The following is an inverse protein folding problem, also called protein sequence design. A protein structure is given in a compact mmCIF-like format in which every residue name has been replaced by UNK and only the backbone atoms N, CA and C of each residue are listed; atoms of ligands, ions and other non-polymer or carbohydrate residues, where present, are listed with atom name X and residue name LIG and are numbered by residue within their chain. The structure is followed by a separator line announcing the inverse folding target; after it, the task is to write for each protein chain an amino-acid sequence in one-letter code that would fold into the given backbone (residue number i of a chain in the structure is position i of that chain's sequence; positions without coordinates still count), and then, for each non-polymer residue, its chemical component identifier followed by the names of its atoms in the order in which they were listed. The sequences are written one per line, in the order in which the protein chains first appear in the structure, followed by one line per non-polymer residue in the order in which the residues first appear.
data_IF_360681418623
#
_entry.id   IF_360681418623
#
_cell.length_a   1.000
_cell.length_b   1.000
_cell.length_c   1.000
_cell.angle_alpha   90.00
_cell.angle_beta   90.00
_cell.angle_gamma   90.00
#
_symmetry.space_group_name_H-M   'P 1'
#
loop_
_entity.id
_entity.type
_entity.pdbx_description
1 polymer ?
#
# COMPACT_ATOMS: atom_id res chain seq x y z
N UNK A 1 9.55 0.55 3.98
CA UNK A 1 10.61 1.24 5.31
C UNK A 1 9.73 2.01 6.08
N UNK A 2 9.40 1.27 7.37
CA UNK A 2 8.39 2.20 8.31
C UNK A 2 9.72 3.18 8.53
N UNK A 3 8.87 4.54 9.16
CA UNK A 3 9.41 5.65 9.77
C UNK A 3 10.64 5.62 10.90
N UNK A 4 10.40 3.81 11.27
CA UNK A 4 11.48 3.77 12.28
C UNK A 4 12.78 3.08 11.46
N UNK A 5 12.93 2.91 10.22
CA UNK A 5 13.91 2.19 9.77
C UNK A 5 14.84 3.60 9.20
N UNK A 6 13.86 4.41 8.49
CA UNK A 6 14.12 5.92 7.73
C UNK A 6 15.14 6.59 8.88
N UNK A 7 14.70 6.70 10.26
CA UNK A 7 15.45 6.83 11.42
C UNK A 7 17.01 6.12 11.82
N UNK A 8 16.79 5.12 11.43
CA UNK A 8 18.14 3.76 11.85
C UNK A 8 19.02 4.15 10.39
N UNK A 9 17.99 4.70 9.51
CA UNK A 9 19.48 4.98 8.17
C UNK A 9 19.90 6.52 8.61
N UNK A 10 19.18 7.37 8.97
CA UNK A 10 19.64 8.75 9.60
C UNK A 10 20.53 8.64 10.00
N UNK A 11 20.47 7.65 11.17
CA UNK A 11 21.39 7.73 12.63
C UNK A 11 22.52 7.02 12.29
N UNK A 12 22.64 5.77 11.41
CA UNK A 12 23.78 5.81 10.42
C UNK A 12 24.87 6.47 9.52
N UNK A 13 24.06 7.41 9.08
CA UNK A 13 24.34 8.16 8.43
C UNK A 13 24.91 9.50 9.10
N UNK A 14 24.58 10.16 9.97
CA UNK A 14 24.58 10.92 11.30
C UNK A 14 25.85 9.91 12.08
N UNK A 15 26.25 9.68 12.58
CA UNK A 15 26.67 8.64 12.85
C UNK A 15 28.33 8.46 11.86
N UNK A 16 28.81 8.13 10.66
CA UNK A 16 29.18 8.05 9.67
C UNK A 16 30.00 9.50 9.76
N UNK A 17 29.28 10.84 9.74
CA UNK A 17 29.60 11.88 9.55
C UNK A 17 30.20 12.45 11.37
N UNK A 18 29.81 11.92 12.25
CA UNK A 18 30.38 12.53 13.75
C UNK A 18 31.82 11.50 13.50
N UNK A 19 31.87 10.19 13.24
CA UNK A 19 32.99 9.52 13.44
C UNK A 19 34.19 10.02 12.78
N UNK A 20 33.75 10.36 11.10
CA UNK A 20 34.69 11.05 10.13
C UNK A 20 34.95 12.20 10.77
N UNK A 21 34.21 13.11 11.36
CA UNK A 21 34.81 14.44 12.12
C UNK A 21 35.46 14.42 13.04
N UNK A 22 35.93 13.13 14.32
CA UNK A 22 36.09 12.75 15.15
C UNK A 22 37.54 12.38 14.64
N UNK A 23 37.37 11.38 13.59
CA UNK A 23 38.96 10.72 13.25
C UNK A 23 39.78 12.14 12.41
N UNK A 24 39.09 12.96 11.54
CA UNK A 24 40.09 14.40 11.13
C UNK A 24 40.40 14.95 12.33
N UNK A 25 39.67 15.29 13.57
CA UNK A 25 39.95 15.86 14.67
C UNK A 25 41.70 15.50 15.34
N UNK A 26 41.35 14.10 15.36
CA UNK A 26 42.31 13.12 16.05
C UNK A 26 43.77 13.39 15.14
N UNK A 27 43.76 13.22 13.93
CA UNK A 27 44.59 12.92 13.03
C UNK A 27 45.46 14.29 13.17
N UNK A 28 44.84 15.55 12.86
CA UNK A 28 45.32 17.03 13.42
C UNK A 28 45.73 17.44 15.07
N UNK A 29 45.92 16.23 15.51
CA UNK A 29 46.46 16.54 16.75
C UNK A 29 47.78 16.75 16.56
N UNK A 30 48.64 17.90 17.64
CA UNK A 30 49.72 18.20 16.78
C UNK A 30 51.20 17.14 17.76
N UNK A 31 50.23 16.01 18.66
CA UNK A 31 51.20 15.13 18.69
C UNK A 31 52.07 14.18 18.13
N UNK A 32 51.56 14.46 16.74
CA UNK A 32 52.50 13.57 15.79
C UNK A 32 53.71 14.64 14.96
N UNK A 33 54.90 14.90 15.11
CA UNK A 33 56.14 15.32 14.80
C UNK A 33 56.57 15.47 13.78
N UNK A 34 55.56 14.36 12.98
CA UNK A 34 56.21 14.19 11.42
C UNK A 34 54.77 15.13 10.25
N UNK A 35 55.06 15.57 9.25
CA UNK A 35 53.79 15.82 8.64
C UNK A 35 52.95 14.57 8.28
N UNK A 36 52.20 14.24 8.77
CA UNK A 36 51.44 13.05 8.49
C UNK A 36 50.86 13.01 6.81
N UNK A 37 51.13 12.02 6.38
CA UNK A 37 50.45 11.70 5.10
C UNK A 37 49.29 11.22 5.37
N UNK A 38 48.58 10.90 6.28
CA UNK A 38 47.95 10.30 6.45
C UNK A 38 46.86 11.68 6.84
N UNK A 39 46.98 12.86 7.21
CA UNK A 39 46.12 13.57 7.50
C UNK A 39 45.38 14.51 5.85
N UNK A 40 47.13 14.65 4.84
CA UNK A 40 46.55 14.67 3.54
C UNK A 40 45.74 13.66 2.51
N UNK A 41 45.63 12.36 3.14
CA UNK A 41 45.37 11.19 2.48
C UNK A 41 43.74 11.10 2.88
N UNK A 42 43.48 11.47 4.54
CA UNK A 42 42.00 12.29 4.40
C UNK A 42 41.57 12.95 4.42
N UNK A 43 41.67 14.00 4.06
CA UNK A 43 41.55 15.25 2.84
C UNK A 43 40.99 14.99 1.86
N UNK A 44 41.95 13.96 1.10
CA UNK A 44 41.28 13.75 -0.12
C UNK A 44 40.33 12.60 -0.08
N UNK A 45 40.30 12.04 0.76
CA UNK A 45 38.81 11.01 0.50
C UNK A 45 37.72 11.57 1.19
N UNK A 46 38.02 12.48 1.86
CA UNK A 46 36.33 13.21 2.65
C UNK A 46 35.66 13.66 1.90
N UNK A 47 35.67 14.52 0.21
CA UNK A 47 34.71 14.09 -0.57
C UNK A 47 33.67 12.82 -0.76
N UNK A 48 34.26 11.86 -0.70
CA UNK A 48 33.63 10.60 -1.13
C UNK A 48 33.07 9.89 0.63
N UNK A 49 33.84 10.14 1.57
CA UNK A 49 33.29 10.14 2.93
C UNK A 49 31.70 10.79 3.09
N UNK A 50 31.96 11.62 2.29
CA UNK A 50 30.42 12.77 2.50
C UNK A 50 29.55 12.27 1.53
N UNK A 51 29.86 12.09 0.08
CA UNK A 51 29.07 11.68 -0.91
C UNK A 51 28.44 10.22 -1.10
N UNK A 52 28.96 9.39 -0.44
CA UNK A 52 28.51 7.91 -0.49
C UNK A 52 27.59 8.10 0.29
N UNK A 53 27.38 8.25 1.63
CA UNK A 53 25.97 8.82 2.94
C UNK A 53 24.86 9.27 1.93
N UNK A 54 25.33 10.78 1.99
CA UNK A 54 24.74 11.14 0.91
C UNK A 54 23.72 11.08 0.16
N UNK A 55 24.40 9.99 -1.12
CA UNK A 55 23.77 9.31 -2.15
C UNK A 55 22.70 8.31 -2.02
N UNK A 56 23.42 7.27 -1.11
CA UNK A 56 22.45 6.65 -0.73
C UNK A 56 21.29 7.10 0.06
N UNK A 57 21.13 7.98 0.96
CA UNK A 57 20.09 8.86 2.39
C UNK A 57 19.09 9.36 0.87
N UNK A 58 19.77 9.79 -0.48
CA UNK A 58 18.68 10.30 -1.99
C UNK A 58 17.93 9.59 -2.12
N UNK A 59 19.09 8.59 -2.70
CA UNK A 59 18.47 7.42 -2.88
C UNK A 59 17.14 6.45 -2.37
N UNK A 60 17.57 6.38 -1.07
CA UNK A 60 16.05 6.05 0.11
C UNK A 60 14.83 6.67 -0.21
N UNK A 61 15.16 7.79 -0.07
CA UNK A 61 14.28 9.38 -0.35
C UNK A 61 13.68 9.32 -1.88
N UNK A 62 13.76 9.30 -2.55
CA UNK A 62 13.66 9.10 -3.94
C UNK A 62 12.88 8.00 -4.03
N UNK A 63 13.00 6.89 -3.61
CA UNK A 63 12.51 5.18 -3.85
C UNK A 63 11.31 5.55 -3.13
N UNK A 64 11.03 6.35 -1.54
CA UNK A 64 10.26 6.37 -0.91
C UNK A 64 9.37 7.12 -1.31
N UNK A 65 9.71 8.39 -1.64
CA UNK A 65 8.86 9.60 -2.85
C UNK A 65 7.85 8.71 -3.84
N UNK A 66 8.37 7.99 -4.65
CA UNK A 66 8.04 7.29 -5.59
C UNK A 66 7.06 6.51 -5.64
N UNK A 67 7.48 5.56 -4.14
CA UNK A 67 6.31 4.93 -3.52
C UNK A 67 4.72 5.42 -3.64
N UNK A 68 4.91 6.48 -2.59
CA UNK A 68 4.35 7.38 -2.12
C UNK A 68 3.05 8.33 -3.23
N UNK A 69 3.98 8.75 -4.08
CA UNK A 69 2.89 8.83 -5.65
C UNK A 69 2.15 8.22 -5.56
N UNK A 70 2.88 6.56 -6.40
CA UNK A 70 2.05 5.95 -6.79
C UNK A 70 0.97 5.44 -6.23
N UNK A 71 1.13 5.57 -4.91
CA UNK A 71 -0.10 4.82 -3.89
C UNK A 71 -0.77 5.96 -3.49
N UNK A 72 -0.87 7.01 -3.93
CA UNK A 72 -1.18 8.43 -3.62
C UNK A 72 -2.61 7.99 -5.20
N UNK A 73 -1.85 8.21 -6.16
CA UNK A 73 -2.73 7.85 -7.67
C UNK A 73 -3.82 6.71 -7.54
N UNK A 74 -3.40 5.55 -6.85
CA UNK A 74 -4.28 4.92 -6.70
C UNK A 74 -5.49 5.12 -5.63
N UNK A 75 -4.94 5.72 -4.35
CA UNK A 75 -5.89 6.44 -3.52
C UNK A 75 -6.94 7.28 -4.49
N UNK A 76 -6.48 7.90 -4.94
CA UNK A 76 -7.78 9.15 -5.77
C UNK A 76 -8.79 8.52 -6.45
N UNK A 77 -7.76 7.66 -7.26
CA UNK A 77 -8.88 6.94 -8.66
C UNK A 77 -9.80 5.62 -7.70
N UNK A 78 -9.01 5.03 -6.59
CA UNK A 78 -10.19 4.25 -5.60
C UNK A 78 -11.43 4.80 -5.48
N UNK A 79 -10.95 5.92 -4.49
CA UNK A 79 -11.83 6.74 -3.85
C UNK A 79 -12.65 7.16 -5.07
N UNK A 80 -12.72 7.52 -6.29
CA UNK A 80 -13.64 8.08 -6.92
C UNK A 80 -14.35 6.82 -7.25
N UNK A 81 -13.71 5.91 -7.81
CA UNK A 81 -14.30 3.97 -8.38
C UNK A 81 -15.57 3.84 -6.90
N UNK A 82 -14.93 4.17 -6.14
CA UNK A 82 -15.61 3.25 -4.88
C UNK A 82 -17.06 4.02 -4.81
N UNK A 83 -16.79 5.51 -4.77
CA UNK A 83 -17.58 6.77 -4.73
C UNK A 83 -18.98 6.84 -5.98
N UNK A 84 -18.59 6.32 -7.09
CA UNK A 84 -18.81 5.82 -8.02
C UNK A 84 -20.22 4.97 -8.36
N UNK A 85 -19.38 3.65 -7.76
CA UNK A 85 -20.13 2.75 -7.35
C UNK A 85 -21.02 3.10 -5.93
N UNK A 86 -20.90 3.66 -5.21
CA UNK A 86 -22.03 4.04 -4.08
C UNK A 86 -23.54 5.19 -4.88
N UNK A 87 -22.64 5.81 -5.84
CA UNK A 87 -23.43 6.70 -6.37
C UNK A 87 -24.53 5.92 -7.54
N UNK A 88 -23.88 4.65 -8.10
CA UNK A 88 -24.77 3.67 -8.69
C UNK A 88 -25.67 3.25 -7.99
N UNK A 89 -25.77 2.64 -6.49
CA UNK A 89 -26.50 2.42 -5.75
C UNK A 89 -27.44 2.91 -5.49
N UNK A 90 -27.60 3.94 -5.32
CA UNK A 90 -28.22 5.61 -5.23
C UNK A 90 -29.26 5.91 -5.89
N UNK A 91 -29.23 5.38 -7.34
CA UNK A 91 -29.16 6.18 -8.82
C UNK A 91 -30.95 5.17 -9.20
N UNK A 92 -31.93 5.63 -8.62
CA UNK A 92 -33.60 5.07 -9.03
C UNK A 92 -33.93 3.92 -10.28
N UNK A 93 -33.31 4.36 -11.44
CA UNK A 93 -33.24 3.67 -12.65
C UNK A 93 -31.42 3.64 -13.13
N UNK A 94 -30.91 2.93 -12.59
CA UNK A 94 -29.27 3.06 -13.33
C UNK A 94 -29.18 2.45 -14.76
N UNK A 95 -28.78 2.92 -15.68
CA UNK A 95 -28.65 2.49 -16.73
C UNK A 95 -27.22 1.67 -17.43
N UNK A 96 -27.61 0.63 -18.13
CA UNK A 96 -26.45 -0.08 -18.31
C UNK A 96 -25.23 0.59 -18.94
N UNK A 97 -25.24 1.85 -19.50
CA UNK A 97 -23.93 2.68 -19.47
C UNK A 97 -23.60 2.96 -18.45
N UNK A 98 -24.29 3.59 -17.11
CA UNK A 98 -23.97 3.98 -16.08
C UNK A 98 -23.07 2.86 -15.39
N UNK A 99 -23.54 1.70 -15.53
CA UNK A 99 -23.20 0.20 -15.05
C UNK A 99 -21.75 -0.45 -15.49
N UNK A 100 -21.69 -0.07 -16.63
CA UNK A 100 -20.39 -0.50 -17.36
C UNK A 100 -19.39 0.89 -17.21
N UNK A 101 -19.62 1.80 -17.06
CA UNK A 101 -18.89 2.92 -16.47
C UNK A 101 -18.43 2.82 -15.10
N UNK A 102 -18.77 2.64 -14.16
CA UNK A 102 -18.73 2.14 -12.91
C UNK A 102 -17.47 0.44 -12.91
N UNK A 103 -17.74 -0.35 -13.66
CA UNK A 103 -17.13 -1.14 -13.52
C UNK A 103 -16.20 -1.13 -14.54
N UNK A 104 -16.00 -0.41 -15.54
CA UNK A 104 -14.75 0.02 -16.11
C UNK A 104 -13.64 1.00 -15.03
N UNK A 105 -14.47 1.72 -14.29
CA UNK A 105 -13.47 2.82 -13.46
C UNK A 105 -13.12 1.78 -12.13
N UNK A 106 -13.62 0.33 -12.03
CA UNK A 106 -13.53 -0.24 -10.76
C UNK A 106 -12.47 -1.63 -11.34
N UNK A 107 -12.20 -1.92 -12.79
CA UNK A 107 -11.29 -2.31 -13.51
C UNK A 107 -10.02 -1.58 -13.42
N UNK A 108 -10.39 -0.34 -13.97
CA UNK A 108 -9.06 0.48 -14.33
C UNK A 108 -7.97 0.73 -12.66
N UNK A 109 -8.56 0.41 -11.62
CA UNK A 109 -8.16 0.64 -10.33
C UNK A 109 -7.60 -0.29 -9.76
N UNK A 110 -8.23 -1.85 -10.10
CA UNK A 110 -7.44 -3.13 -10.08
C UNK A 110 -6.17 -3.58 -10.76
N UNK A 111 -6.36 -2.86 -12.27
CA UNK A 111 -4.59 -2.85 -12.69
C UNK A 111 -3.54 -1.86 -12.53
N UNK A 112 -4.46 -0.79 -11.89
CA UNK A 112 -3.33 0.27 -11.50
C UNK A 112 -2.78 -0.29 -10.02
N UNK A 113 -3.66 -1.21 -8.81
CA UNK A 113 -3.07 -1.61 -7.89
C UNK A 113 -2.04 -2.65 -8.29
N UNK A 114 -1.91 -3.62 -9.33
CA UNK A 114 -1.26 -4.37 -9.70
C UNK A 114 0.25 -4.06 -10.14
N UNK A 115 -0.02 -2.13 -10.28
CA UNK A 115 1.54 -1.44 -10.78
C UNK A 115 2.31 -1.36 -9.38
N UNK A 116 1.49 -1.11 -8.32
CA UNK A 116 2.07 -0.98 -7.02
C UNK A 116 2.20 -1.97 -5.67
N UNK A 117 1.28 -2.76 -6.14
CA UNK A 117 1.39 -3.98 -5.44
C UNK A 117 1.50 -5.20 -6.17
N UNK A 118 2.65 -5.76 -5.41
CA UNK A 118 3.35 -7.14 -6.01
C UNK A 118 2.28 -7.87 -5.91
N UNK A 119 1.85 -8.30 -6.86
CA UNK A 119 0.22 -9.63 -6.85
C UNK A 119 1.29 -10.62 -7.27
N UNK A 120 1.61 -11.10 -6.07
CA UNK A 120 2.70 -12.16 -6.65
C UNK A 120 1.72 -13.60 -5.60
N UNK A 121 1.79 -15.00 -6.84
CA UNK A 121 0.89 -15.81 -6.59
C UNK A 121 1.84 -16.77 -5.08
N UNK A 122 1.14 -16.97 -4.22
CA UNK A 122 1.76 -17.88 -3.17
C UNK A 122 1.13 -19.43 -3.42
N UNK A 123 1.42 -20.07 -3.49
CA UNK A 123 0.59 -21.47 -4.17
C UNK A 123 0.32 -21.92 -2.93
N UNK A 124 0.12 -21.54 -1.64
CA UNK A 124 -0.62 -21.64 -0.82
C UNK A 124 -2.01 -20.83 0.09
N UNK A 125 -2.16 -19.81 -0.87
CA UNK A 125 -3.19 -18.57 -0.43
C UNK A 125 -4.37 -18.65 -1.37
N UNK A 126 -5.59 -19.33 -1.07
CA UNK A 126 -6.71 -19.54 -1.47
C UNK A 126 -6.94 -17.83 -1.98
N UNK A 127 -7.74 -17.46 -3.10
CA UNK A 127 -8.53 -15.95 -3.21
C UNK A 127 -8.97 -15.25 -1.81
N UNK A 128 -8.58 -14.10 -2.35
CA UNK A 128 -8.61 -13.43 -1.09
C UNK A 128 -7.65 -12.21 -0.75
N UNK A 129 -6.98 -11.44 -1.61
CA UNK A 129 -5.47 -10.96 -1.86
C UNK A 129 -5.86 -9.77 -1.45
N UNK A 130 -5.10 -9.65 -0.39
CA UNK A 130 -5.11 -7.55 0.34
C UNK A 130 -4.16 -7.17 -0.96
N UNK A 131 -4.63 -5.71 -1.51
CA UNK A 131 -5.91 -5.38 -1.35
C UNK A 131 -6.84 -5.37 -2.43
N UNK A 132 -6.69 -6.27 -3.61
CA UNK A 132 -7.23 -6.56 -4.10
C UNK A 132 -8.71 -7.33 -4.46
N UNK A 133 -8.47 -8.26 -3.35
CA UNK A 133 -10.05 -8.97 -2.88
C UNK A 133 -11.18 -7.53 -2.70
N UNK A 134 -11.22 -6.53 -1.86
CA UNK A 134 -12.05 -5.82 -1.86
C UNK A 134 -12.52 -4.91 -2.71
N UNK A 135 -11.15 -4.71 -3.69
CA UNK A 135 -12.28 -3.86 -4.45
C UNK A 135 -12.80 -5.14 -5.76
N UNK A 136 -12.37 -6.25 -6.09
CA UNK A 136 -12.63 -7.43 -6.41
C UNK A 136 -14.05 -7.20 -6.43
N UNK A 137 -14.35 -7.57 -4.42
CA UNK A 137 -15.72 -8.05 -4.52
C UNK A 137 -16.77 -7.04 -4.60
N UNK A 138 -16.35 -5.73 -4.68
CA UNK A 138 -17.56 -4.03 -4.86
C UNK A 138 -16.96 -4.20 -6.64
N UNK A 139 -16.54 -4.83 -7.64
CA UNK A 139 -16.67 -5.23 -8.60
C UNK A 139 -18.12 -5.73 -9.15
N UNK A 140 -17.56 -7.32 -8.38
CA UNK A 140 -18.24 -8.07 -8.43
C UNK A 140 -20.00 -7.75 -7.77
N UNK A 141 -20.15 -7.04 -7.12
CA UNK A 141 -21.55 -6.32 -6.47
C UNK A 141 -22.13 -5.72 -7.09
N UNK A 142 -21.38 -4.60 -7.82
CA UNK A 142 -21.94 -4.33 -9.02
C UNK A 142 -22.51 -4.74 -10.16
N UNK A 143 -21.38 -5.68 -10.64
CA UNK A 143 -22.23 -6.43 -11.55
C UNK A 143 -23.54 -7.37 -11.51
N UNK A 144 -23.46 -8.01 -10.16
CA UNK A 144 -24.50 -8.93 -9.80
C UNK A 144 -25.66 -8.19 -9.21
N UNK A 145 -25.79 -6.74 -9.38
CA UNK A 145 -26.77 -5.60 -8.72
C UNK A 145 -27.39 -5.72 -10.35
N UNK A 146 -26.74 -5.58 -11.18
CA UNK A 146 -27.18 -5.48 -13.04
C UNK A 146 -28.00 -3.99 -12.67
N UNK A 147 -28.48 -3.62 -13.98
CA UNK A 147 -29.42 -2.64 -14.63
C UNK A 147 -30.32 -2.37 -13.15
N UNK A 148 -31.52 -1.30 -14.05
CA UNK A 148 -32.66 -0.88 -14.04
C UNK A 148 -33.55 -2.50 -13.34
N UNK A 149 -33.52 -2.74 -14.82
CA UNK A 149 -34.84 -3.99 -15.01
C UNK A 149 -34.54 -5.24 -13.96
N UNK A 150 -33.20 -5.49 -13.27
CA UNK A 150 -32.98 -6.07 -12.10
C UNK A 150 -32.74 -5.64 -10.81
N UNK A 151 -32.78 -4.38 -10.44
CA UNK A 151 -32.02 -4.10 -9.24
C UNK A 151 -33.26 -3.56 -9.04
N UNK A 152 -34.14 -3.74 -7.68
CA UNK A 152 -34.74 -3.46 -6.83
C UNK A 152 -34.89 -2.41 -6.17
N UNK A 153 -35.38 -1.70 -5.33
CA UNK A 153 -34.57 -0.43 -4.04
C UNK A 153 -34.04 -1.22 -3.04
N UNK A 154 -34.65 -2.20 -2.67
CA UNK A 154 -34.51 -3.03 -1.36
C UNK A 154 -32.74 -3.78 -1.84
N UNK A 155 -32.49 -4.33 -3.06
CA UNK A 155 -31.60 -4.73 -3.82
C UNK A 155 -30.41 -3.49 -3.61
N UNK A 156 -30.68 -2.62 -3.94
CA UNK A 156 -29.59 -1.35 -4.23
C UNK A 156 -29.11 -0.82 -2.67
N UNK A 157 -30.17 -1.15 -1.93
CA UNK A 157 -30.02 -0.47 -0.57
C UNK A 157 -28.71 -1.58 0.12
N UNK A 158 -29.36 -2.92 0.38
CA UNK A 158 -28.52 -4.05 0.41
C UNK A 158 -27.19 -3.92 -0.21
N UNK A 159 -27.10 -4.04 -1.00
CA UNK A 159 -25.76 -3.63 -2.38
C UNK A 159 -24.48 -2.46 -1.58
N UNK A 160 -25.66 -1.54 -1.45
CA UNK A 160 -24.78 -0.23 -1.13
C UNK A 160 -24.12 -0.35 0.25
N UNK A 161 -25.41 -0.80 1.31
CA UNK A 161 -24.64 -1.30 2.66
C UNK A 161 -23.25 -2.50 2.69
N UNK A 162 -23.40 -3.01 1.74
CA UNK A 162 -22.12 -3.86 1.70
C UNK A 162 -21.14 -3.53 0.83
N UNK A 163 -20.98 -2.35 -0.45
CA UNK A 163 -19.70 -1.83 -0.42
C UNK A 163 -19.47 -0.81 0.34
N UNK A 164 -20.24 0.00 1.06
CA UNK A 164 -19.94 0.46 2.42
C UNK A 164 -18.90 0.21 3.05
N UNK A 165 -19.39 -1.11 4.11
CA UNK A 165 -18.65 -2.00 4.73
C UNK A 165 -17.14 -2.45 4.52
N UNK A 166 -17.54 -2.99 2.84
CA UNK A 166 -16.13 -3.15 2.48
C UNK A 166 -14.93 -2.31 2.03
N UNK A 167 -15.55 -0.91 2.05
CA UNK A 167 -15.11 -0.03 1.73
C UNK A 167 -14.17 0.93 3.12
N UNK A 168 -15.20 0.13 4.09
CA UNK A 168 -14.42 1.04 5.15
C UNK A 168 -13.59 0.31 5.86
N UNK A 169 -13.74 -1.28 6.01
CA UNK A 169 -12.94 -2.08 6.44
C UNK A 169 -11.47 -2.14 5.91
N UNK A 170 -11.24 -1.87 4.36
CA UNK A 170 -9.97 -1.91 3.33
C UNK A 170 -9.77 -0.51 3.56
N UNK A 171 -10.29 0.51 3.66
CA UNK A 171 -9.72 1.85 3.65
C UNK A 171 -8.35 2.18 4.77
N UNK A 172 -8.52 1.36 5.99
CA UNK A 172 -7.86 1.51 7.29
C UNK A 172 -6.48 0.97 7.05
N UNK A 173 -6.16 -0.18 6.09
CA UNK A 173 -5.52 -0.94 5.73
C UNK A 173 -4.37 -0.44 4.56
N UNK A 174 -5.35 0.34 4.02
CA UNK A 174 -4.67 1.05 2.77
C UNK A 174 -4.06 2.59 3.36
N UNK A 175 -4.60 3.36 4.07
CA UNK A 175 -4.14 4.01 4.82
C UNK A 175 -2.80 3.74 5.61
N UNK A 176 -3.09 2.96 6.01
CA UNK A 176 -1.80 2.56 7.29
C UNK A 176 -0.41 2.35 6.29
N UNK A 177 -0.37 1.76 4.24
CA UNK A 177 0.36 1.60 3.61
C UNK A 177 1.07 3.08 3.17
N UNK A 178 0.26 4.38 3.45
CA UNK A 178 1.48 5.19 3.31
C UNK A 178 2.52 5.79 4.62
N UNK A 179 2.49 4.57 5.34
CA UNK A 179 3.64 4.86 6.66
C UNK A 179 4.59 4.11 6.23
N UNK A 180 4.64 2.91 5.06
CA UNK A 180 5.39 2.17 4.96
C UNK A 180 6.22 2.64 3.58
N UNK A 181 7.11 2.16 2.65
CA UNK A 181 7.78 2.50 1.35
C UNK A 181 8.24 1.38 0.73
N UNK A 182 7.49 0.27 0.89
CA UNK A 182 7.13 -0.89 0.50
C UNK A 182 5.62 -1.38 0.42
N UNK A 183 5.08 -2.03 -0.84
CA UNK A 183 3.93 -2.61 -0.33
C UNK A 183 3.72 -4.00 0.63
N UNK A 184 2.58 -4.15 1.16
CA UNK A 184 2.48 -5.32 2.06
C UNK A 184 2.40 -6.56 1.37
N UNK A 185 3.32 -7.39 1.30
CA UNK A 185 3.39 -9.05 0.88
C UNK A 185 2.38 -9.83 0.86
N UNK A 186 1.65 -9.71 2.33
CA UNK A 186 0.66 -10.94 2.71
C UNK A 186 -0.67 -10.17 4.08
N UNK A 187 -1.56 -10.52 3.58
CA UNK A 187 -2.62 -10.37 4.18
C UNK A 187 -3.81 -11.29 4.05
N UNK A 188 -3.16 -12.59 4.52
CA UNK A 188 -4.13 -13.77 4.77
C UNK A 188 -5.03 -13.76 6.01
N UNK A 189 -4.81 -12.71 6.63
CA UNK A 189 -5.80 -11.96 7.94
C UNK A 189 -6.82 -11.36 7.54
N UNK A 190 -6.45 -10.80 6.77
CA UNK A 190 -7.68 -9.88 6.21
C UNK A 190 -8.67 -10.39 5.23
N UNK A 191 -8.70 -11.41 4.71
CA UNK A 191 -9.02 -12.58 4.02
C UNK A 191 -10.02 -13.30 5.23
N UNK A 192 -9.64 -14.03 6.74
CA UNK A 192 -10.10 -14.31 7.22
C UNK A 192 -11.04 -13.62 8.43
N UNK A 193 -10.71 -12.69 8.29
CA UNK A 193 -11.77 -11.32 9.45
C UNK A 193 -12.69 -10.87 8.64
N UNK A 194 -12.60 -11.12 7.39
CA UNK A 194 -14.04 -10.71 5.73
C UNK A 194 -15.42 -11.17 6.33
N UNK A 195 -15.95 -10.28 6.39
CA UNK A 195 -17.62 -10.91 7.13
C UNK A 195 -18.87 -12.66 6.42
N UNK A 196 -17.67 -12.64 5.03
CA UNK A 196 -17.87 -13.36 4.65
C UNK A 196 -17.55 -14.89 5.05
N UNK A 197 -17.13 -15.29 5.94
CA UNK A 197 -16.65 -16.26 6.38
C UNK A 197 -17.70 -16.98 7.65
N UNK A 198 -18.16 -16.28 8.46
CA UNK A 198 -18.96 -16.72 9.20
C UNK A 198 -20.47 -17.07 8.90
N UNK A 199 -20.55 -16.50 7.71
CA UNK A 199 -22.12 -16.94 7.15
C UNK A 199 -22.16 -18.67 6.28
N UNK A 200 -20.72 -18.44 6.13
CA UNK A 200 -20.84 -19.97 5.01
C UNK A 200 -20.36 -21.19 5.56
N UNK A 201 -20.17 -20.85 7.42
CA UNK A 201 -19.73 -21.58 7.96
C UNK A 201 -20.93 -22.67 8.92
N UNK A 202 -21.97 -21.32 9.13
CA UNK A 202 -23.32 -21.40 9.56
C UNK A 202 -24.68 -22.28 9.20
N UNK A 203 -24.03 -22.37 7.46
CA UNK A 203 -24.65 -23.45 6.80
C UNK A 203 -24.45 -25.17 6.47
N UNK A 204 -23.47 -25.36 6.55
CA UNK A 204 -22.70 -26.58 6.51
C UNK A 204 -22.91 -27.75 7.61
N UNK A 205 -23.88 -27.19 8.56
CA UNK A 205 -24.22 -28.83 9.55
C UNK A 205 -25.71 -29.52 8.86
N UNK A 206 -25.67 -30.39 8.46
CA UNK A 206 -26.45 -31.03 8.23
C UNK A 206 -27.11 -31.52 9.41
N UNK A 207 -28.37 -31.49 9.49
CA UNK A 207 -29.14 -31.99 10.62
C UNK A 207 -28.88 -33.71 10.85
N UNK A 208 -28.11 -34.17 11.80
CA UNK A 208 -28.08 -35.47 11.85
C UNK A 208 -29.35 -36.29 12.23
N UNK A 209 -29.29 -37.13 11.19
CA UNK A 209 -30.88 -38.01 11.27
C UNK A 209 -30.20 -39.13 12.20
N UNK A 210 -31.37 -39.18 12.67
CA UNK A 210 -31.61 -40.57 14.29
C UNK A 210 -32.73 -40.99 12.95
#
# INVERSE_FOLDING_TARGET
MTRIHLRRILGSVIAVYVGALALGLLLRQPYHSAPSNYYSAYKDLMPLVIAIPAAYLAFAFQRRNSYLQALRTVWEHMVGAVAGALTYTETESPSREQQLQVLGRLSVVIEEMRGVFKNVPVASAPEGWYPFEPVKQIYQEIRDLGCAEKATADARAASRDRIYRMWKANRVHLLAEFDRDEPTHHHAQYAREGPTHGAAAALADPPARR
#
